data_IF_037146306226
#
_entry.id   IF_037146306226
#
_cell.length_a   1.000
_cell.length_b   1.000
_cell.length_c   1.000
_cell.angle_alpha   90.00
_cell.angle_beta   90.00
_cell.angle_gamma   90.00
#
_symmetry.space_group_name_H-M   'P 1'
#
loop_
_entity.id
_entity.type
_entity.pdbx_description
1 polymer ?
#
# COMPACT_ATOMS: atom_id res chain seq x y z
N UNK A 1 -4.04 -81.72 -13.74
CA UNK A 1 -2.91 -81.17 -12.92
C UNK A 1 -2.93 -79.93 -13.56
N UNK A 2 -2.66 -79.77 -15.16
CA UNK A 2 -2.30 -78.35 -15.49
C UNK A 2 -3.35 -77.24 -15.67
N UNK A 3 -4.77 -77.37 -15.62
CA UNK A 3 -5.16 -76.44 -15.12
C UNK A 3 -5.77 -75.92 -13.82
N UNK A 4 -5.27 -76.13 -12.44
CA UNK A 4 -5.16 -75.66 -11.45
C UNK A 4 -3.84 -75.36 -11.36
N UNK A 5 -2.74 -75.40 -11.97
CA UNK A 5 -1.04 -74.89 -12.44
C UNK A 5 -1.59 -73.29 -12.86
N UNK A 6 -2.48 -72.92 -13.94
CA UNK A 6 -2.68 -72.25 -14.99
C UNK A 6 -3.72 -71.22 -14.31
N UNK A 7 -4.28 -71.50 -13.42
CA UNK A 7 -5.37 -70.61 -12.75
C UNK A 7 -4.42 -70.11 -11.32
N UNK A 8 -3.85 -70.66 -11.05
CA UNK A 8 -2.07 -70.21 -9.98
C UNK A 8 -1.40 -69.04 -10.78
N UNK A 9 -1.30 -69.66 -11.61
CA UNK A 9 -0.51 -68.20 -12.58
C UNK A 9 -0.59 -67.10 -12.64
N UNK A 10 -2.24 -67.21 -13.08
CA UNK A 10 -3.34 -65.79 -13.47
C UNK A 10 -3.52 -65.40 -12.53
N UNK A 11 -3.54 -66.10 -11.41
CA UNK A 11 -3.93 -65.00 -9.98
C UNK A 11 -2.17 -64.08 -9.57
N UNK A 12 -1.35 -65.23 -9.73
CA UNK A 12 0.05 -64.40 -9.61
C UNK A 12 0.19 -63.12 -10.56
N UNK A 13 0.16 -63.54 -11.80
CA UNK A 13 0.28 -62.49 -12.42
C UNK A 13 -0.62 -61.00 -12.20
N UNK A 14 -1.95 -61.50 -12.10
CA UNK A 14 -3.09 -60.33 -11.49
C UNK A 14 -2.51 -59.89 -10.15
N UNK A 15 -1.93 -60.49 -9.07
CA UNK A 15 -1.66 -59.85 -7.77
C UNK A 15 -0.34 -58.84 -8.12
N UNK A 16 0.78 -59.62 -9.20
CA UNK A 16 1.84 -58.63 -10.02
C UNK A 16 1.26 -57.23 -10.44
N UNK A 17 0.35 -57.18 -11.29
CA UNK A 17 -0.12 -55.97 -12.03
C UNK A 17 -0.66 -54.44 -11.02
N UNK A 18 -1.22 -55.42 -9.39
CA UNK A 18 -1.46 -54.34 -8.75
C UNK A 18 -0.42 -53.75 -7.82
N UNK A 19 0.73 -54.22 -8.23
CA UNK A 19 1.34 -53.81 -6.84
C UNK A 19 2.23 -52.37 -8.22
N UNK A 20 2.21 -52.64 -9.46
CA UNK A 20 2.66 -51.32 -10.00
C UNK A 20 1.74 -50.46 -10.59
N UNK A 21 0.43 -50.36 -9.91
CA UNK A 21 -0.41 -49.01 -9.95
C UNK A 21 0.24 -48.15 -9.32
N UNK A 22 1.21 -48.05 -8.74
CA UNK A 22 1.35 -47.01 -6.97
C UNK A 22 3.09 -46.53 -7.53
N UNK A 23 3.41 -45.36 -8.69
CA UNK A 23 3.90 -44.90 -8.39
C UNK A 23 4.17 -43.92 -9.42
N UNK A 24 4.04 -42.53 -9.49
CA UNK A 24 4.62 -41.30 -10.38
C UNK A 24 3.03 -40.30 -10.53
N UNK A 25 2.10 -40.42 -9.89
CA UNK A 25 1.95 -38.51 -9.59
C UNK A 25 2.55 -38.25 -8.97
N UNK A 26 3.23 -36.95 -9.84
CA UNK A 26 4.08 -35.75 -9.52
C UNK A 26 3.15 -34.68 -8.93
N UNK A 27 2.82 -35.18 -7.46
CA UNK A 27 2.58 -34.29 -6.61
C UNK A 27 3.53 -33.44 -7.05
N UNK A 28 3.78 -32.14 -7.23
CA UNK A 28 4.51 -30.76 -7.21
C UNK A 28 4.14 -30.21 -5.79
N UNK A 29 4.88 -30.53 -4.93
CA UNK A 29 4.66 -30.36 -3.48
C UNK A 29 4.68 -28.37 -3.33
N UNK A 30 3.58 -27.99 -4.11
CA UNK A 30 3.54 -26.63 -4.15
C UNK A 30 3.57 -25.91 -2.25
N UNK A 31 4.81 -25.53 -2.05
CA UNK A 31 5.01 -25.17 -0.57
C UNK A 31 4.02 -24.12 -0.52
N UNK A 32 3.11 -24.46 1.07
CA UNK A 32 1.87 -23.75 1.17
C UNK A 32 2.58 -22.13 1.38
N UNK A 33 1.71 -21.22 0.87
CA UNK A 33 1.53 -19.63 0.81
C UNK A 33 2.68 -19.57 1.96
N UNK A 34 3.62 -18.22 2.36
CA UNK A 34 3.53 -18.05 3.48
C UNK A 34 2.67 -17.36 4.28
N UNK A 35 2.40 -17.94 5.75
CA UNK A 35 0.99 -16.90 6.06
C UNK A 35 1.93 -15.64 7.08
N UNK A 36 1.26 -14.75 6.27
CA UNK A 36 1.89 -13.25 6.86
C UNK A 36 1.42 -13.22 8.27
N UNK A 37 1.19 -11.90 9.37
CA UNK A 37 0.68 -11.96 10.38
C UNK A 37 -0.17 -11.63 10.45
N UNK A 38 -1.22 -12.67 10.84
CA UNK A 38 -2.74 -11.57 10.85
C UNK A 38 -2.87 -10.95 12.19
N UNK A 39 -3.05 -9.80 11.70
CA UNK A 39 -3.08 -8.11 12.35
C UNK A 39 -4.66 -7.84 12.52
N UNK A 40 -4.75 -7.74 13.62
CA UNK A 40 -6.24 -7.59 14.02
C UNK A 40 -6.17 -6.01 13.86
N UNK A 41 -7.19 -5.16 13.53
CA UNK A 41 -6.78 -3.59 13.31
C UNK A 41 -8.34 -3.37 13.81
N UNK A 42 -8.71 -2.28 14.81
CA UNK A 42 -9.27 -2.02 15.24
C UNK A 42 -10.56 -1.10 14.47
N UNK A 43 -11.55 -0.80 14.62
CA UNK A 43 -12.44 -0.05 13.83
C UNK A 43 -12.21 1.40 14.03
N UNK A 44 -12.30 2.08 12.41
CA UNK A 44 -11.50 3.09 12.34
C UNK A 44 -12.96 4.06 13.23
N UNK A 45 -11.62 5.16 13.77
CA UNK A 45 -12.86 6.88 13.65
C UNK A 45 -12.18 7.60 13.22
N UNK A 46 -12.62 8.43 12.94
CA UNK A 46 -12.11 9.94 12.04
C UNK A 46 -12.69 11.13 12.48
N UNK A 47 -11.51 12.13 13.08
CA UNK A 47 -11.89 13.17 13.63
C UNK A 47 -11.72 14.41 12.01
N UNK A 48 -12.02 15.60 12.65
CA UNK A 48 -12.08 16.56 11.80
C UNK A 48 -10.75 17.43 12.02
N UNK A 49 -9.44 17.79 11.53
CA UNK A 49 -8.37 18.38 11.17
C UNK A 49 -9.40 19.92 10.85
N UNK A 50 -9.47 20.96 11.50
CA UNK A 50 -9.72 22.73 10.83
C UNK A 50 -9.51 23.36 11.88
N UNK A 51 -8.27 24.23 11.56
CA UNK A 51 -7.17 25.26 11.95
C UNK A 51 -7.03 26.55 10.84
N UNK A 52 -6.50 27.00 11.56
CA UNK A 52 -6.00 27.94 10.59
C UNK A 52 -5.22 27.76 8.89
N UNK A 53 -5.01 26.41 8.99
CA UNK A 53 -4.41 26.23 7.87
C UNK A 53 -5.47 26.17 6.25
N UNK A 54 -4.96 26.18 5.23
CA UNK A 54 -5.70 26.95 4.01
C UNK A 54 -6.49 25.76 3.20
N UNK A 55 -6.49 24.72 4.30
CA UNK A 55 -7.24 23.29 4.27
C UNK A 55 -8.08 22.53 5.38
N UNK A 56 -8.88 21.43 5.46
CA UNK A 56 -9.29 20.99 6.43
C UNK A 56 -9.71 19.49 5.48
N UNK A 57 -9.62 18.39 6.50
CA UNK A 57 -9.79 17.34 6.03
C UNK A 57 -10.01 16.37 7.03
N UNK A 58 -10.55 15.01 7.27
CA UNK A 58 -10.52 14.19 8.04
C UNK A 58 -9.71 13.10 8.26
N UNK A 59 -9.03 12.51 9.01
CA UNK A 59 -7.63 11.78 9.33
C UNK A 59 -7.69 11.04 10.62
N UNK A 60 -7.04 9.77 11.02
CA UNK A 60 -7.83 8.77 12.19
C UNK A 60 -7.86 8.77 13.31
N UNK A 61 -8.42 8.65 14.48
CA UNK A 61 -8.20 9.15 15.73
C UNK A 61 -7.50 8.29 16.26
N UNK A 62 -6.75 7.15 15.89
CA UNK A 62 -5.67 6.39 16.41
C UNK A 62 -4.25 7.17 15.93
N UNK A 63 -4.12 8.40 15.36
CA UNK A 63 -2.88 8.89 14.76
C UNK A 63 -3.26 10.08 15.76
N UNK A 64 -1.98 10.96 15.46
CA UNK A 64 -1.98 12.43 16.12
C UNK A 64 -1.24 13.30 15.29
N UNK A 65 -1.21 14.59 15.09
CA UNK A 65 -0.78 15.32 14.34
C UNK A 65 0.79 16.00 14.77
N UNK A 66 1.62 15.76 14.19
CA UNK A 66 2.64 16.57 14.37
C UNK A 66 3.31 18.05 13.38
N UNK A 67 3.46 18.94 13.92
CA UNK A 67 3.64 20.25 13.05
C UNK A 67 5.20 20.76 12.96
N UNK A 68 5.67 20.95 11.91
CA UNK A 68 6.96 21.33 11.83
C UNK A 68 7.23 22.88 11.41
N UNK A 69 8.29 22.96 12.02
CA UNK A 69 8.72 24.93 11.66
C UNK A 69 9.31 24.85 10.44
N UNK A 70 8.80 25.45 9.08
CA UNK A 70 9.06 26.06 8.34
C UNK A 70 9.60 27.24 8.37
N UNK A 71 10.83 27.28 7.70
CA UNK A 71 11.69 28.63 7.22
C UNK A 71 10.95 29.50 6.44
N UNK A 72 9.89 29.55 5.97
CA UNK A 72 9.01 29.80 5.14
C UNK A 72 7.51 29.79 5.03
N UNK A 73 7.04 31.12 5.24
CA UNK A 73 5.74 31.19 5.82
C UNK A 73 4.54 30.83 5.84
N UNK A 74 4.99 30.57 3.77
CA UNK A 74 3.72 30.17 3.17
C UNK A 74 3.64 28.55 2.71
N UNK A 75 4.61 28.15 3.11
CA UNK A 75 4.90 26.62 3.27
C UNK A 75 4.46 25.64 4.68
N UNK A 76 3.87 24.71 4.59
CA UNK A 76 3.40 24.05 5.70
C UNK A 76 3.42 22.31 6.22
N UNK A 77 4.17 22.60 6.83
CA UNK A 77 4.78 21.06 6.81
C UNK A 77 4.32 20.31 8.29
N UNK A 78 4.05 18.95 8.05
CA UNK A 78 3.29 18.62 8.88
C UNK A 78 3.35 16.98 8.70
N UNK A 79 2.95 16.08 10.14
CA UNK A 79 2.99 14.70 9.49
C UNK A 79 1.56 14.66 10.83
N UNK A 80 0.98 13.01 9.74
CA UNK A 80 0.18 12.54 10.40
C UNK A 80 1.08 10.85 11.18
N UNK A 81 0.91 11.11 12.80
CA UNK A 81 2.09 9.72 13.26
C UNK A 81 1.27 8.93 13.45
N UNK A 82 1.44 7.76 13.04
CA UNK A 82 0.47 6.19 13.84
C UNK A 82 1.79 5.36 14.50
N UNK A 83 1.66 6.28 16.10
CA UNK A 83 2.73 4.98 17.15
C UNK A 83 2.04 4.02 16.87
N UNK A 84 1.21 3.32 16.88
CA UNK A 84 0.54 1.41 16.68
C UNK A 84 1.36 0.96 15.57
N UNK A 85 1.36 1.65 14.53
CA UNK A 85 2.17 1.07 13.22
C UNK A 85 3.38 1.26 13.53
N UNK A 86 4.26 2.37 14.15
CA UNK A 86 5.57 2.73 13.46
C UNK A 86 5.71 3.38 12.42
N UNK A 87 4.58 4.19 11.96
CA UNK A 87 4.34 4.68 10.44
C UNK A 87 3.60 6.35 10.59
N UNK A 88 4.26 7.34 9.31
CA UNK A 88 4.14 8.67 9.60
C UNK A 88 3.86 8.60 8.37
N UNK A 89 2.97 9.86 7.56
CA UNK A 89 2.54 10.16 6.77
C UNK A 89 3.24 11.73 6.93
N UNK A 90 3.81 12.00 6.17
CA UNK A 90 4.72 13.35 5.59
C UNK A 90 4.18 14.41 4.72
N UNK A 91 3.49 15.24 5.33
CA UNK A 91 2.68 16.40 4.32
C UNK A 91 3.15 17.54 4.30
N UNK A 92 3.68 18.07 2.93
CA UNK A 92 3.91 19.53 2.53
C UNK A 92 2.76 20.14 1.56
N UNK A 93 2.19 21.24 2.10
CA UNK A 93 1.53 22.39 1.72
C UNK A 93 2.55 23.55 1.17
N UNK A 94 2.35 24.13 -0.45
CA UNK A 94 2.66 25.10 -0.83
C UNK A 94 1.77 25.63 -1.53
N UNK A 95 2.05 27.34 -1.96
CA UNK A 95 1.07 27.80 -3.09
C UNK A 95 1.32 27.59 -4.51
N UNK A 96 0.20 27.66 -4.94
CA UNK A 96 0.49 27.50 -6.64
C UNK A 96 0.67 28.88 -6.95
N UNK A 97 1.74 29.29 -7.60
CA UNK A 97 1.79 30.42 -8.49
C UNK A 97 2.59 30.28 -9.81
N UNK A 98 1.53 30.07 -10.58
CA UNK A 98 2.24 29.59 -12.09
C UNK A 98 3.48 28.60 -12.00
N UNK A 99 3.74 27.42 -10.93
CA UNK A 99 4.62 26.99 -10.58
C UNK A 99 3.92 25.21 -10.60
N UNK A 100 2.57 25.19 -11.17
CA UNK A 100 1.96 23.69 -11.00
C UNK A 100 2.91 22.77 -11.22
N UNK A 101 3.46 23.03 -12.84
CA UNK A 101 4.05 21.97 -13.06
C UNK A 101 5.27 21.16 -12.53
N UNK A 102 6.39 22.63 -12.55
CA UNK A 102 7.62 22.54 -11.55
C UNK A 102 7.06 21.21 -10.28
N UNK A 103 5.92 21.64 -9.19
CA UNK A 103 6.09 21.06 -8.28
C UNK A 103 5.52 19.60 -8.97
N UNK A 104 4.44 19.42 -9.90
CA UNK A 104 3.98 18.12 -10.38
C UNK A 104 5.09 17.13 -10.78
N UNK A 105 6.08 17.96 -11.59
CA UNK A 105 7.06 17.08 -12.09
C UNK A 105 8.24 16.77 -10.69
N UNK A 106 8.31 17.78 -9.70
CA UNK A 106 9.21 17.60 -8.74
C UNK A 106 8.56 16.08 -7.61
N UNK A 107 7.32 16.37 -7.77
CA UNK A 107 6.77 14.76 -6.81
C UNK A 107 6.92 13.68 -8.24
N UNK A 108 6.64 13.52 -9.10
CA UNK A 108 7.06 12.67 -10.27
C UNK A 108 8.12 12.60 -9.79
N UNK A 109 9.17 12.91 -9.39
CA UNK A 109 10.36 12.56 -9.59
C UNK A 109 11.04 11.97 -8.49
N UNK A 110 10.19 12.31 -7.41
CA UNK A 110 10.46 12.22 -5.71
C UNK A 110 10.35 10.48 -5.89
N UNK A 111 8.62 10.31 -6.21
CA UNK A 111 8.39 8.87 -6.43
C UNK A 111 9.35 7.98 -7.12
N UNK A 112 10.09 8.08 -7.99
CA UNK A 112 10.82 7.97 -9.11
C UNK A 112 11.92 7.43 -8.28
N UNK A 113 12.15 8.36 -7.53
CA UNK A 113 13.68 8.09 -6.55
C UNK A 113 13.42 6.45 -6.11
N UNK A 114 12.22 6.30 -5.79
CA UNK A 114 12.12 4.66 -5.18
C UNK A 114 11.90 3.14 -5.92
N UNK A 115 12.10 4.19 -7.54
CA UNK A 115 11.65 2.61 -8.16
C UNK A 115 12.85 1.75 -8.78
N UNK A 116 14.22 2.20 -8.20
CA UNK A 116 15.10 1.33 -7.56
C UNK A 116 15.01 0.29 -7.32
N UNK A 117 13.84 0.35 -5.77
CA UNK A 117 14.01 -0.96 -5.02
C UNK A 117 12.11 -1.14 -4.82
N UNK A 118 11.50 -0.80 -6.00
CA UNK A 118 10.16 -1.06 -6.52
C UNK A 118 9.78 -1.89 -7.25
N UNK A 119 8.98 -3.26 -7.23
CA UNK A 119 8.66 -3.49 -8.58
C UNK A 119 7.82 -3.56 -9.38
N UNK A 120 6.84 -2.33 -8.96
CA UNK A 120 5.90 -1.70 -9.73
C UNK A 120 5.89 -0.67 -9.64
N UNK A 121 4.89 0.72 -9.70
CA UNK A 121 4.50 1.79 -9.75
C UNK A 121 3.30 1.46 -10.41
N UNK A 122 2.31 2.07 -9.91
CA UNK A 122 0.89 2.43 -10.28
C UNK A 122 0.37 4.12 -9.96
N UNK A 123 0.46 4.85 -10.96
CA UNK A 123 -0.28 6.22 -11.03
C UNK A 123 -1.91 5.44 -11.16
N UNK A 124 -2.12 6.32 -10.18
CA UNK A 124 -3.86 6.75 -9.50
C UNK A 124 -4.07 8.02 -9.71
N UNK A 125 -4.80 8.38 -10.64
CA UNK A 125 -5.79 9.82 -11.01
C UNK A 125 -6.74 10.33 -9.73
N UNK A 126 -6.48 10.96 -9.23
CA UNK A 126 -7.53 11.93 -8.09
C UNK A 126 -8.24 12.87 -8.93
N UNK A 127 -9.63 12.79 -8.91
CA UNK A 127 -10.37 13.29 -9.04
C UNK A 127 -11.94 13.72 -8.36
N UNK A 128 -11.80 14.91 -7.53
CA UNK A 128 -12.70 15.34 -6.56
C UNK A 128 -13.25 16.45 -7.19
N UNK A 129 -14.10 16.54 -8.21
CA UNK A 129 -14.61 18.33 -8.45
C UNK A 129 -15.43 18.77 -7.41
N UNK A 130 -16.36 18.08 -6.89
CA UNK A 130 -17.01 18.60 -5.57
C UNK A 130 -16.24 19.78 -4.87
N UNK A 131 -15.07 19.23 -4.50
CA UNK A 131 -14.45 19.46 -3.40
C UNK A 131 -13.26 19.97 -4.15
N UNK A 132 -13.14 20.36 -5.75
CA UNK A 132 -12.35 20.88 -6.53
C UNK A 132 -10.78 20.06 -6.26
N UNK A 133 -10.49 19.06 -6.17
CA UNK A 133 -9.30 18.15 -5.48
C UNK A 133 -8.87 17.35 -6.81
N UNK A 134 -7.96 17.92 -7.33
CA UNK A 134 -7.04 17.18 -8.24
C UNK A 134 -5.78 16.55 -8.43
N UNK A 135 -5.24 15.12 -9.08
CA UNK A 135 -4.01 14.81 -8.57
C UNK A 135 -3.50 13.75 -8.95
N UNK A 136 -2.14 12.91 -8.74
CA UNK A 136 -2.05 11.28 -8.55
C UNK A 136 -1.34 11.25 -7.55
N UNK A 137 -2.11 10.09 -7.12
CA UNK A 137 -1.50 8.96 -6.31
C UNK A 137 -0.24 8.07 -7.07
N UNK A 138 0.86 7.84 -6.11
CA UNK A 138 1.64 6.43 -6.65
C UNK A 138 1.61 5.73 -5.77
N UNK A 139 1.12 4.41 -6.26
CA UNK A 139 1.20 3.25 -5.51
C UNK A 139 2.69 2.26 -5.58
N UNK A 140 3.39 2.56 -5.03
CA UNK A 140 4.70 2.03 -5.14
C UNK A 140 4.40 0.31 -4.74
N UNK A 141 4.32 -0.59 -5.30
CA UNK A 141 4.80 -2.21 -4.72
C UNK A 141 6.31 -2.30 -4.68
N UNK A 142 6.27 -3.25 -3.51
CA UNK A 142 8.12 -3.65 -3.48
C UNK A 142 8.29 -4.05 -1.73
N UNK A 143 9.11 -4.85 -1.80
CA UNK A 143 9.28 -5.58 -0.11
C UNK A 143 10.02 -4.62 0.03
N UNK A 144 11.26 -3.69 -0.50
CA UNK A 144 12.02 -2.67 0.08
C UNK A 144 11.84 -1.39 -0.02
N UNK A 145 10.53 -1.12 -0.35
CA UNK A 145 10.02 0.30 -0.78
C UNK A 145 10.00 0.53 1.09
N UNK A 146 10.62 1.70 1.15
CA UNK A 146 10.33 2.55 2.55
C UNK A 146 8.93 3.63 2.64
N UNK A 147 8.96 3.98 1.47
CA UNK A 147 7.47 4.75 1.01
C UNK A 147 6.83 4.35 0.06
N UNK A 148 5.36 3.69 0.76
CA UNK A 148 5.04 2.56 -0.25
C UNK A 148 3.37 3.29 -0.89
N UNK A 149 3.18 4.27 -0.30
CA UNK A 149 1.86 4.92 -1.28
C UNK A 149 2.21 6.95 -1.29
N UNK A 150 2.15 7.34 -2.00
CA UNK A 150 2.68 9.24 -2.31
C UNK A 150 1.30 10.06 -2.94
N UNK A 151 1.14 10.80 -2.58
CA UNK A 151 0.39 11.87 -3.51
C UNK A 151 0.57 13.09 -3.44
N UNK A 152 0.44 13.76 -4.25
CA UNK A 152 0.34 15.24 -4.66
C UNK A 152 -1.79 15.47 -5.06
N UNK A 153 -1.84 16.55 -4.64
CA UNK A 153 -3.52 16.68 -4.89
C UNK A 153 -3.36 18.82 -5.35
N UNK A 154 -3.68 19.12 -5.76
CA UNK A 154 -4.36 20.49 -6.48
C UNK A 154 -5.77 21.18 -6.11
N UNK A 155 -5.80 22.46 -6.42
CA UNK A 155 -7.09 23.03 -7.22
C UNK A 155 -6.86 23.50 -8.06
N UNK A 156 -5.87 23.17 -8.54
CA UNK A 156 -5.32 23.56 -9.80
C UNK A 156 -4.87 25.21 -9.76
N UNK A 157 -5.20 25.86 -9.28
CA UNK A 157 -4.53 27.04 -9.03
C UNK A 157 -4.22 27.83 -7.82
N UNK A 158 -4.59 27.30 -6.80
CA UNK A 158 -4.09 28.13 -5.24
C UNK A 158 -3.17 27.50 -4.30
N UNK A 159 -3.72 26.26 -4.29
CA UNK A 159 -3.21 24.98 -3.03
C UNK A 159 -2.78 23.91 -4.10
N UNK A 160 -1.71 23.39 -3.30
CA UNK A 160 -0.66 22.53 -3.43
C UNK A 160 -0.71 21.75 -2.28
N UNK A 161 -1.25 20.46 -2.01
CA UNK A 161 -0.46 19.29 -0.74
C UNK A 161 -0.13 18.13 -1.44
N UNK A 162 1.37 17.54 -1.05
CA UNK A 162 1.89 16.50 -1.19
C UNK A 162 2.19 15.69 -0.03
N UNK A 163 2.06 14.48 0.19
CA UNK A 163 1.79 13.30 1.11
C UNK A 163 2.99 12.27 0.58
N UNK A 164 3.53 11.52 1.83
CA UNK A 164 4.32 10.83 1.14
C UNK A 164 4.12 9.48 2.69
N UNK A 165 3.93 7.95 2.55
CA UNK A 165 3.91 7.28 3.55
C UNK A 165 5.23 6.77 3.46
N UNK A 166 5.64 6.72 5.07
CA UNK A 166 6.74 5.71 5.91
C UNK A 166 6.90 4.98 7.06
N UNK A 167 7.20 4.21 6.97
CA UNK A 167 7.04 3.17 7.76
C UNK A 167 8.70 2.79 8.54
N UNK A 168 9.08 2.57 9.82
CA UNK A 168 10.01 2.50 10.44
C UNK A 168 10.45 1.33 10.58
N UNK A 169 9.92 0.44 9.75
CA UNK A 169 10.35 -1.32 9.97
C UNK A 169 11.60 -1.71 9.04
N UNK A 170 12.42 -2.44 9.28
CA UNK A 170 13.29 -2.94 8.12
C UNK A 170 12.17 -3.72 6.72
N UNK A 171 12.95 -3.27 5.75
CA UNK A 171 12.27 -3.14 4.74
C UNK A 171 11.31 -4.83 4.16
N UNK A 172 10.36 -4.91 4.82
CA UNK A 172 9.57 -6.37 4.44
C UNK A 172 8.12 -5.75 4.18
N UNK A 173 7.98 -5.22 3.62
CA UNK A 173 6.87 -4.92 3.15
C UNK A 173 5.43 -5.51 3.60
N UNK A 174 5.76 -6.81 2.82
CA UNK A 174 5.02 -8.23 2.60
C UNK A 174 4.06 -8.55 4.05
N UNK A 175 5.21 -8.26 4.84
CA UNK A 175 4.78 -8.62 6.46
C UNK A 175 4.00 -7.39 7.21
N UNK A 176 3.93 -5.78 6.78
CA UNK A 176 3.02 -5.40 7.17
C UNK A 176 2.19 -4.52 6.31
N UNK A 177 1.45 -5.65 4.92
CA UNK A 177 0.98 -5.44 3.90
C UNK A 177 -0.76 -5.17 4.45
N UNK A 178 -1.18 -5.54 5.52
CA UNK A 178 -1.94 -5.19 6.07
C UNK A 178 -2.10 -3.45 6.67
N UNK A 179 -0.80 -3.20 7.41
CA UNK A 179 -1.11 -2.03 7.61
C UNK A 179 -0.73 -0.97 6.98
N UNK A 180 -0.05 -0.72 5.73
CA UNK A 180 0.45 -0.25 4.28
C UNK A 180 -1.43 -0.34 4.13
N UNK A 181 -2.24 -1.57 3.59
CA UNK A 181 -3.12 -0.94 3.12
C UNK A 181 -4.45 -0.48 4.20
N UNK A 182 -4.31 -0.75 5.64
CA UNK A 182 -4.69 0.29 6.31
C UNK A 182 -4.74 1.87 6.56
N UNK A 183 -3.45 2.44 6.28
CA UNK A 183 -3.10 3.49 5.92
C UNK A 183 -3.73 4.05 4.66
N UNK A 184 -3.31 3.09 3.75
CA UNK A 184 -4.50 3.80 2.19
C UNK A 184 -5.36 4.08 2.69
N UNK A 185 -6.47 3.40 2.83
CA UNK A 185 -7.70 3.42 3.57
C UNK A 185 -7.82 5.01 4.25
N UNK A 186 -6.74 5.19 4.93
CA UNK A 186 -6.77 6.95 5.73
C UNK A 186 -6.72 7.64 4.58
N UNK A 187 -5.42 7.49 3.86
CA UNK A 187 -5.22 8.52 2.47
C UNK A 187 -6.46 9.14 1.82
N UNK A 188 -7.43 7.84 1.65
CA UNK A 188 -8.67 7.84 0.66
C UNK A 188 -9.80 8.72 1.52
N UNK A 189 -9.79 8.36 3.04
CA UNK A 189 -10.76 9.33 3.44
C UNK A 189 -10.60 10.49 3.30
N UNK A 190 -8.73 10.79 3.85
CA UNK A 190 -7.97 12.70 3.95
C UNK A 190 -8.66 12.93 2.48
N UNK A 191 -8.64 12.26 1.28
CA UNK A 191 -8.45 13.04 0.21
C UNK A 191 -10.14 12.95 -0.39
N UNK A 192 -11.04 12.19 0.33
CA UNK A 192 -12.21 12.47 -0.22
C UNK A 192 -13.40 13.48 0.45
N UNK A 193 -12.09 13.75 2.11
CA UNK A 193 -12.98 14.56 2.83
C UNK A 193 -12.70 15.88 2.74
N UNK A 194 -11.07 16.13 1.86
CA UNK A 194 -10.36 17.42 1.96
C UNK A 194 -10.65 18.67 1.07
N UNK A 195 -11.23 19.36 1.96
CA UNK A 195 -11.35 21.08 1.42
C UNK A 195 -10.18 22.18 1.55
N UNK A 196 -10.47 22.78 0.12
CA UNK A 196 -9.43 24.17 0.19
C UNK A 196 -10.17 25.06 1.05
N UNK A 197 -9.58 26.35 1.83
CA UNK A 197 -10.14 26.86 2.27
C UNK A 197 -9.61 28.67 1.62
#
# INVERSE_FOLDING_TARGET
MTLRRTISQLYILAFGLVLFSCGGGSETYYPKPRGFFRIDLPQQEYMLFDSAYPFSFKYPACSHMETQESNDPSTIWFNIVYPGFHGSVNFSYKPVNGNLYELSEDAREFANKHIAKANEIDEIRISNPANRVFGIAYDIEGSNTASPYQFYVTDSTSHYLRAAVYFDHLPNNDSIAPIIQRVKVDMDTLLSSLKWK
#
